data_IF_825099957567
#
_entry.id   IF_825099957567
#
_cell.length_a   1.000
_cell.length_b   1.000
_cell.length_c   1.000
_cell.angle_alpha   90.00
_cell.angle_beta   90.00
_cell.angle_gamma   90.00
#
_symmetry.space_group_name_H-M   'P 1'
#
loop_
_entity.id
_entity.type
_entity.pdbx_description
1 polymer ?
#
# COMPACT_ATOMS: atom_id res chain seq x y z
N UNK A 1 1.22 1.11 2.32
CA UNK A 1 1.64 -0.12 2.55
C UNK A 1 0.92 -0.68 3.73
N UNK A 2 -0.15 -2.10 3.67
CA UNK A 2 -1.51 -2.16 4.43
C UNK A 2 -0.31 -3.21 5.10
N UNK A 3 -0.85 -3.71 6.37
CA UNK A 3 -0.42 -4.95 6.71
C UNK A 3 -1.29 -6.46 5.92
N UNK A 4 -0.60 -7.39 5.18
CA UNK A 4 -1.25 -7.92 4.57
C UNK A 4 -0.51 -9.55 4.96
N UNK A 5 -1.34 -10.44 5.25
CA UNK A 5 -1.23 -11.60 5.47
C UNK A 5 -1.56 -12.43 4.18
N UNK A 6 -0.52 -12.69 3.72
CA UNK A 6 -0.47 -13.82 2.72
C UNK A 6 -1.32 -14.97 3.26
N UNK A 7 -0.89 -16.03 4.41
CA UNK A 7 -1.51 -16.67 4.80
C UNK A 7 -2.96 -16.78 4.79
N UNK A 8 -4.22 -15.59 5.27
CA UNK A 8 -5.11 -15.40 5.41
C UNK A 8 -5.70 -15.13 3.44
N UNK A 9 -4.94 -15.16 2.71
CA UNK A 9 -5.02 -14.61 1.81
C UNK A 9 -5.62 -16.20 1.04
N UNK A 10 -4.40 -17.25 1.09
CA UNK A 10 -4.02 -18.70 0.45
C UNK A 10 -5.38 -19.49 1.51
N UNK A 11 -6.10 -19.06 2.85
CA UNK A 11 -6.49 -19.63 3.64
C UNK A 11 -8.10 -19.58 3.07
N UNK A 12 -8.23 -18.32 3.05
CA UNK A 12 -9.55 -17.63 2.25
C UNK A 12 -10.06 -18.69 0.60
N UNK A 13 -8.87 -18.19 -0.21
CA UNK A 13 -8.82 -19.06 -1.26
C UNK A 13 -9.05 -20.62 -1.73
N UNK A 14 -8.61 -21.28 -0.43
CA UNK A 14 -8.18 -22.59 -0.24
C UNK A 14 -9.89 -23.18 0.10
N UNK A 15 -10.70 -22.41 1.03
CA UNK A 15 -11.76 -22.62 1.45
C UNK A 15 -13.00 -22.69 0.68
N UNK A 16 -12.59 -21.58 -0.05
CA UNK A 16 -13.62 -21.40 -1.30
C UNK A 16 -13.64 -22.17 -2.50
N UNK A 17 -12.32 -22.46 -3.19
CA UNK A 17 -12.11 -23.77 -3.90
C UNK A 17 -12.49 -24.95 -3.40
N UNK A 18 -12.25 -25.79 -2.18
CA UNK A 18 -12.62 -26.67 -1.92
C UNK A 18 -14.22 -26.50 -1.68
N UNK A 19 -15.18 -25.41 -1.14
CA UNK A 19 -16.86 -25.08 -1.61
C UNK A 19 -16.58 -25.45 -2.62
N UNK A 20 -16.57 -24.72 -3.54
CA UNK A 20 -16.82 -25.24 -5.25
C UNK A 20 -16.37 -26.31 -5.54
N UNK A 21 -15.51 -27.40 -5.14
CA UNK A 21 -15.39 -28.64 -5.47
C UNK A 21 -16.42 -29.82 -5.22
N UNK A 22 -16.71 -29.03 -3.29
CA UNK A 22 -17.98 -30.17 -2.82
C UNK A 22 -19.53 -29.90 -3.14
N UNK A 23 -19.49 -28.71 -3.99
CA UNK A 23 -20.62 -27.85 -4.30
C UNK A 23 -21.15 -28.63 -5.59
N UNK A 24 -19.93 -28.25 -6.58
CA UNK A 24 -20.02 -29.04 -7.90
C UNK A 24 -19.08 -29.84 -8.69
N UNK A 25 -18.51 -30.39 -7.65
CA UNK A 25 -17.12 -31.83 -8.14
C UNK A 25 -18.03 -32.81 -8.72
N UNK A 26 -18.76 -33.55 -8.06
CA UNK A 26 -19.87 -34.18 -8.75
C UNK A 26 -19.97 -33.85 -10.64
N UNK A 27 -20.72 -33.04 -10.72
CA UNK A 27 -20.91 -32.05 -11.95
C UNK A 27 -19.60 -32.21 -12.39
N UNK A 28 -18.59 -31.61 -11.94
CA UNK A 28 -18.03 -31.15 -12.74
C UNK A 28 -16.67 -32.34 -13.05
N UNK A 29 -16.60 -33.43 -12.55
CA UNK A 29 -16.33 -34.52 -12.48
C UNK A 29 -16.59 -35.65 -13.72
N UNK A 30 -17.94 -35.63 -13.18
CA UNK A 30 -18.78 -36.38 -14.30
C UNK A 30 -18.74 -35.42 -16.31
N UNK A 31 -18.64 -34.55 -15.99
CA UNK A 31 -18.15 -33.52 -17.10
C UNK A 31 -17.19 -34.16 -18.24
N UNK A 32 -15.91 -33.84 -17.07
CA UNK A 32 -14.57 -34.24 -17.44
C UNK A 32 -14.19 -35.68 -17.77
N UNK A 33 -15.09 -36.93 -17.20
CA UNK A 33 -15.31 -37.73 -17.63
C UNK A 33 -15.55 -38.53 -18.95
N UNK A 34 -16.82 -37.65 -19.33
CA UNK A 34 -17.33 -37.92 -20.42
C UNK A 34 -16.73 -37.50 -21.38
N UNK A 35 -16.15 -36.16 -21.21
CA UNK A 35 -15.14 -35.64 -22.10
C UNK A 35 -13.88 -36.50 -22.72
N UNK A 36 -13.33 -37.67 -21.39
CA UNK A 36 -12.45 -38.27 -21.70
C UNK A 36 -13.00 -38.99 -22.31
N UNK A 37 -14.34 -40.15 -21.96
CA UNK A 37 -14.75 -41.23 -23.14
C UNK A 37 -14.74 -40.84 -24.48
N UNK A 38 -15.55 -39.72 -24.57
CA UNK A 38 -15.54 -39.07 -26.10
C UNK A 38 -14.34 -38.87 -26.70
N UNK A 39 -13.47 -38.30 -25.67
CA UNK A 39 -12.12 -38.36 -26.76
C UNK A 39 -11.38 -39.70 -27.36
N UNK A 40 -11.27 -40.89 -26.71
CA UNK A 40 -11.15 -41.79 -27.18
C UNK A 40 -12.21 -42.87 -27.79
N UNK A 41 -13.40 -42.61 -27.85
CA UNK A 41 -14.12 -42.98 -28.62
C UNK A 41 -14.28 -42.20 -29.49
N UNK A 42 -13.51 -42.76 -31.08
CA UNK A 42 -13.42 -41.50 -32.13
C UNK A 42 -14.84 -42.49 -33.18
N UNK A 43 -15.74 -40.95 -33.54
CA UNK A 43 -16.86 -41.63 -34.57
C UNK A 43 -15.70 -42.21 -36.14
N UNK A 44 -16.36 -42.86 -36.70
CA UNK A 44 -15.46 -43.44 -38.31
C UNK A 44 -15.33 -42.08 -38.61
N UNK A 45 -16.35 -41.25 -38.66
CA UNK A 45 -16.24 -40.14 -39.75
C UNK A 45 -15.55 -39.18 -39.47
N UNK A 46 -14.91 -38.57 -37.94
CA UNK A 46 -13.56 -38.07 -38.20
C UNK A 46 -12.78 -38.63 -38.04
N UNK A 47 -12.11 -39.83 -38.12
CA UNK A 47 -11.53 -40.43 -38.68
C UNK A 47 -11.40 -40.67 -40.13
N UNK A 48 -12.19 -40.52 -40.85
CA UNK A 48 -12.17 -40.63 -42.41
C UNK A 48 -12.15 -39.32 -43.35
N UNK A 49 -12.76 -38.02 -42.19
CA UNK A 49 -12.66 -36.94 -43.06
C UNK A 49 -11.57 -35.74 -41.65
N UNK A 50 -10.60 -35.36 -42.34
CA UNK A 50 -9.22 -35.18 -41.60
C UNK A 50 -10.02 -32.98 -41.24
N UNK A 51 -11.08 -32.55 -42.44
CA UNK A 51 -11.79 -31.53 -41.54
C UNK A 51 -12.80 -31.48 -40.45
N UNK A 52 -12.98 -32.57 -40.15
CA UNK A 52 -13.97 -32.87 -38.03
C UNK A 52 -13.04 -32.59 -37.65
N UNK A 53 -11.86 -32.97 -37.51
CA UNK A 53 -10.84 -33.07 -36.18
C UNK A 53 -11.07 -31.97 -35.42
N UNK A 54 -10.37 -30.76 -36.26
CA UNK A 54 -10.03 -29.37 -35.50
C UNK A 54 -11.96 -29.13 -34.73
N UNK A 55 -13.04 -29.06 -35.43
CA UNK A 55 -13.58 -28.47 -34.65
C UNK A 55 -13.97 -29.71 -33.23
N UNK A 56 -13.92 -30.84 -33.38
CA UNK A 56 -13.81 -32.09 -32.82
C UNK A 56 -13.18 -31.87 -31.21
N UNK A 57 -12.04 -31.55 -31.55
CA UNK A 57 -11.12 -31.11 -29.99
C UNK A 57 -11.16 -29.65 -30.00
N UNK A 58 -11.58 -29.14 -30.65
CA UNK A 58 -12.01 -27.63 -30.29
C UNK A 58 -13.48 -27.52 -29.04
N UNK A 59 -14.24 -28.23 -29.66
CA UNK A 59 -15.79 -28.69 -28.52
C UNK A 59 -15.36 -29.10 -27.76
N UNK A 60 -14.71 -30.63 -27.32
CA UNK A 60 -13.83 -31.04 -26.38
C UNK A 60 -13.09 -29.83 -24.96
N UNK A 61 -12.23 -29.14 -26.00
CA UNK A 61 -11.67 -28.30 -25.01
C UNK A 61 -12.38 -26.77 -24.54
N UNK A 62 -13.41 -26.27 -25.46
CA UNK A 62 -14.67 -25.83 -24.85
C UNK A 62 -15.30 -26.49 -23.39
N UNK A 63 -15.40 -27.19 -23.88
CA UNK A 63 -16.63 -28.17 -22.65
C UNK A 63 -15.70 -28.65 -21.44
N UNK A 64 -14.01 -28.95 -21.65
CA UNK A 64 -13.20 -28.91 -20.66
C UNK A 64 -13.21 -27.91 -20.01
N UNK A 65 -13.17 -26.30 -20.66
CA UNK A 65 -12.72 -25.11 -20.18
C UNK A 65 -14.17 -25.08 -19.24
N UNK A 66 -14.98 -25.42 -19.56
CA UNK A 66 -16.38 -24.56 -18.76
C UNK A 66 -16.88 -25.81 -17.75
N UNK A 67 -16.34 -26.76 -17.66
CA UNK A 67 -16.01 -27.69 -16.45
C UNK A 67 -15.19 -27.18 -15.70
N UNK A 68 -14.24 -26.39 -15.42
CA UNK A 68 -13.20 -26.13 -14.50
C UNK A 68 -13.32 -24.48 -14.45
N UNK A 69 -14.17 -23.78 -15.18
CA UNK A 69 -14.93 -22.11 -14.96
C UNK A 69 -15.22 -21.82 -13.53
N UNK A 70 -16.46 -22.82 -12.80
CA UNK A 70 -16.29 -22.06 -11.45
C UNK A 70 -15.02 -22.02 -10.59
N UNK A 71 -14.42 -22.95 -11.06
CA UNK A 71 -13.28 -23.08 -9.74
C UNK A 71 -12.30 -21.40 -10.13
N UNK A 72 -12.21 -21.63 -11.55
CA UNK A 72 -11.24 -20.50 -11.68
C UNK A 72 -12.13 -19.08 -11.61
N UNK A 73 -13.28 -19.34 -12.07
CA UNK A 73 -14.20 -17.80 -11.58
C UNK A 73 -14.45 -17.52 -9.76
N UNK A 74 -14.01 -18.43 -9.43
CA UNK A 74 -14.31 -18.00 -7.86
C UNK A 74 -12.63 -17.64 -6.69
N UNK A 75 -11.50 -18.46 -8.22
CA UNK A 75 -10.17 -18.10 -7.92
C UNK A 75 -9.98 -16.54 -7.96
N UNK A 76 -10.40 -16.28 -9.49
CA UNK A 76 -10.32 -14.89 -9.98
C UNK A 76 -11.02 -13.77 -9.09
N UNK A 77 -12.36 -14.17 -8.74
CA UNK A 77 -12.82 -13.14 -7.67
C UNK A 77 -12.48 -12.77 -6.57
N UNK A 78 -12.02 -13.84 -6.07
CA UNK A 78 -11.22 -13.50 -4.67
C UNK A 78 -9.50 -13.22 -4.29
N UNK A 79 -8.93 -13.20 -5.63
CA UNK A 79 -7.52 -12.95 -5.94
C UNK A 79 -7.93 -10.84 -5.95
N UNK A 80 -8.98 -11.08 -6.67
CA UNK A 80 -9.33 -9.22 -7.24
C UNK A 80 -10.04 -8.97 -5.62
N UNK A 81 -11.03 -9.51 -4.87
CA UNK A 81 -11.27 -9.04 -3.73
C UNK A 81 -10.45 -9.08 -2.87
N UNK A 82 -9.71 -10.21 -2.44
CA UNK A 82 -8.25 -10.12 -1.64
C UNK A 82 -7.51 -8.43 -1.95
N UNK A 83 -7.03 -8.11 -2.60
CA UNK A 83 -6.99 -6.80 -3.16
C UNK A 83 -7.19 -5.29 -3.03
N UNK A 84 -8.80 -5.64 -2.94
CA UNK A 84 -9.88 -4.47 -2.22
C UNK A 84 -10.14 -4.32 -1.63
N UNK A 85 -10.03 -5.53 -0.59
CA UNK A 85 -10.69 -5.43 1.08
C UNK A 85 -9.24 -5.13 1.48
N UNK A 86 -7.95 -5.74 1.06
CA UNK A 86 -6.95 -5.22 2.15
C UNK A 86 -5.87 -4.25 2.06
N UNK A 87 -6.51 -2.98 1.06
CA UNK A 87 -5.91 -1.87 0.78
C UNK A 87 -5.78 -1.05 -0.57
N UNK A 88 -6.83 -1.58 -1.51
CA UNK A 88 -7.21 -0.28 -2.46
C UNK A 88 -6.00 -1.18 -3.87
N UNK A 89 -6.36 -0.63 -4.52
CA UNK A 89 -5.35 -0.93 -6.05
C UNK A 89 -4.16 0.51 -6.11
N UNK A 90 -3.14 0.39 -5.22
CA UNK A 90 -2.30 1.13 -5.13
C UNK A 90 -1.01 0.61 -6.37
N UNK A 91 -1.24 1.86 -7.47
CA UNK A 91 -0.45 1.47 -8.54
C UNK A 91 0.77 2.53 -8.23
N UNK A 92 1.86 1.83 -8.03
CA UNK A 92 3.08 2.90 -7.68
C UNK A 92 4.55 2.45 -8.83
N UNK A 93 4.60 3.20 -9.69
CA UNK A 93 5.78 3.04 -10.65
C UNK A 93 6.90 3.02 -9.66
N UNK A 94 7.32 3.86 -8.96
CA UNK A 94 7.75 3.72 -8.38
C UNK A 94 8.71 2.49 -7.54
N UNK A 95 7.83 1.33 -7.11
CA UNK A 95 8.37 -0.32 -6.84
C UNK A 95 8.73 -0.99 -8.27
N UNK A 96 8.79 -0.18 -9.11
CA UNK A 96 9.36 -0.94 -10.53
C UNK A 96 10.43 -0.89 -10.62
N UNK A 97 10.89 0.68 -10.54
CA UNK A 97 12.37 1.39 -10.35
C UNK A 97 13.73 0.06 -10.08
N UNK A 98 14.36 0.09 -10.73
CA UNK A 98 15.79 -1.27 -10.17
C UNK A 98 16.27 -0.08 -9.03
N UNK A 99 16.65 -0.62 -7.49
CA UNK A 99 17.39 0.06 -6.63
C UNK A 99 19.06 -0.40 -6.81
N UNK A 100 19.75 -0.02 -7.13
CA UNK A 100 21.13 -0.12 -7.26
C UNK A 100 21.81 -0.80 -5.66
N UNK A 101 21.00 -0.55 -4.89
CA UNK A 101 21.46 -0.76 -3.29
C UNK A 101 20.56 -2.12 -3.19
N UNK A 102 19.77 -2.51 -3.75
CA UNK A 102 19.10 -3.52 -3.46
C UNK A 102 20.24 -5.16 -4.37
N UNK A 103 20.94 -5.02 -5.08
CA UNK A 103 22.13 -5.73 -6.31
C UNK A 103 23.43 -5.86 -5.54
N UNK A 104 23.64 -5.20 -4.58
CA UNK A 104 24.57 -6.08 -3.60
C UNK A 104 24.46 -7.12 -2.67
N UNK A 105 24.98 -8.08 -3.55
CA UNK A 105 25.48 -9.50 -3.46
C UNK A 105 25.32 -9.44 -1.44
N UNK A 106 26.29 -9.09 -0.95
CA UNK A 106 27.08 -9.06 0.56
C UNK A 106 25.88 -8.49 0.98
N UNK A 107 25.31 -7.35 1.05
CA UNK A 107 23.98 -6.74 2.05
C UNK A 107 22.64 -8.06 1.91
N UNK A 108 22.52 -8.68 0.75
CA UNK A 108 21.74 -9.59 0.43
C UNK A 108 22.02 -11.19 1.20
N UNK A 109 23.59 -11.60 1.25
CA UNK A 109 23.46 -12.54 2.03
C UNK A 109 23.61 -12.09 3.88
N UNK A 110 24.14 -10.42 4.29
CA UNK A 110 23.58 -11.16 5.55
C UNK A 110 22.29 -10.08 6.03
N UNK A 111 21.17 -10.32 5.01
CA UNK A 111 19.85 -9.73 5.16
C UNK A 111 19.44 -11.65 5.70
N UNK A 112 19.59 -12.69 4.57
CA UNK A 112 19.17 -13.88 4.85
C UNK A 112 20.10 -14.81 5.48
N UNK A 113 21.04 -13.90 6.57
CA UNK A 113 21.78 -14.93 7.55
C UNK A 113 21.18 -14.13 9.17
N UNK A 114 20.49 -13.40 8.31
CA UNK A 114 20.50 -11.99 9.89
C UNK A 114 19.05 -12.92 10.97
N UNK A 115 18.92 -12.34 11.87
CA UNK A 115 17.54 -13.19 13.38
C UNK A 115 16.54 -12.98 12.76
N UNK A 116 16.24 -11.64 11.56
CA UNK A 116 14.84 -11.44 11.15
C UNK A 116 14.54 -13.10 10.07
N UNK A 117 15.56 -13.54 9.30
CA UNK A 117 15.22 -14.62 8.16
C UNK A 117 15.33 -15.82 9.44
N UNK A 118 16.21 -16.00 10.27
CA UNK A 118 15.88 -17.22 10.76
C UNK A 118 14.22 -17.12 11.83
N UNK A 119 13.89 -16.18 11.89
CA UNK A 119 12.47 -15.84 12.46
C UNK A 119 11.58 -16.70 11.81
N UNK A 120 11.86 -15.92 10.21
CA UNK A 120 10.78 -16.66 9.01
C UNK A 120 10.98 -18.05 8.94
N UNK A 121 11.97 -18.33 8.69
CA UNK A 121 12.63 -19.49 8.90
C UNK A 121 11.95 -20.72 9.73
N UNK A 122 11.93 -20.43 10.79
CA UNK A 122 11.34 -21.39 12.15
C UNK A 122 9.65 -21.07 12.04
N UNK A 123 9.09 -19.93 11.22
CA UNK A 123 7.54 -19.98 11.38
C UNK A 123 7.32 -20.64 9.82
N UNK A 124 8.10 -20.86 8.67
CA UNK A 124 7.78 -21.74 7.58
C UNK A 124 8.02 -23.11 8.35
N UNK A 125 8.94 -23.60 9.16
CA UNK A 125 9.10 -24.80 9.66
C UNK A 125 8.00 -24.99 10.32
N UNK A 126 7.18 -24.31 11.56
CA UNK A 126 6.55 -24.45 11.93
C UNK A 126 4.98 -24.51 11.24
N UNK A 127 4.73 -23.80 10.34
CA UNK A 127 3.72 -24.16 9.52
C UNK A 127 3.94 -25.81 8.77
N UNK A 128 4.67 -25.87 7.98
CA UNK A 128 5.07 -27.20 7.37
C UNK A 128 4.60 -27.95 7.85
N UNK A 129 5.10 -28.07 9.28
CA UNK A 129 4.66 -29.41 10.72
C UNK A 129 3.02 -29.26 10.99
N UNK A 130 2.89 -28.31 11.15
CA UNK A 130 1.18 -28.30 10.87
C UNK A 130 0.40 -28.70 10.12
N UNK A 131 0.40 -28.12 9.17
CA UNK A 131 0.34 -28.62 7.51
C UNK A 131 0.32 -29.85 7.52
N UNK A 132 1.59 -30.74 7.34
CA UNK A 132 1.86 -31.97 7.21
C UNK A 132 1.00 -33.11 8.22
N UNK A 133 1.26 -32.66 9.88
CA UNK A 133 0.61 -33.23 10.35
C UNK A 133 -1.46 -33.15 10.03
N UNK A 134 -1.82 -32.45 9.56
CA UNK A 134 -2.95 -32.78 9.05
C UNK A 134 -3.13 -33.11 8.08
N UNK A 135 -2.51 -33.11 6.78
CA UNK A 135 -2.51 -33.80 5.52
C UNK A 135 -2.29 -35.50 6.15
N UNK A 136 -1.43 -35.85 7.14
CA UNK A 136 -1.33 -37.34 7.33
C UNK A 136 -2.51 -37.87 7.90
N UNK A 137 -3.13 -36.72 8.88
CA UNK A 137 -4.63 -36.92 9.62
C UNK A 137 -5.26 -37.12 8.62
N UNK A 138 -5.73 -36.65 7.55
CA UNK A 138 -6.36 -36.67 6.55
C UNK A 138 -6.41 -37.80 5.54
N UNK A 139 -5.11 -38.04 5.53
CA UNK A 139 -4.66 -39.40 4.56
C UNK A 139 -5.47 -40.52 5.72
N UNK A 140 -4.73 -40.79 7.04
CA UNK A 140 -5.39 -41.77 8.07
C UNK A 140 -6.64 -41.88 7.94
N UNK A 141 -7.54 -40.65 8.14
CA UNK A 141 -8.90 -40.67 8.30
C UNK A 141 -9.76 -41.34 7.06
N UNK A 142 -9.14 -40.82 5.80
CA UNK A 142 -10.03 -41.67 4.72
C UNK A 142 -9.34 -42.67 3.80
N UNK A 143 -8.19 -43.43 4.44
CA UNK A 143 -7.30 -44.64 3.88
C UNK A 143 -8.48 -44.89 3.50
N UNK A 144 -9.28 -45.84 3.84
CA UNK A 144 -10.00 -46.54 4.10
C UNK A 144 -10.90 -46.30 2.99
N UNK A 145 -11.60 -45.18 2.66
CA UNK A 145 -12.47 -44.43 1.42
C UNK A 145 -11.48 -44.59 0.41
N UNK A 146 -10.59 -44.27 0.18
CA UNK A 146 -9.51 -43.91 -0.30
C UNK A 146 -9.27 -45.32 -1.79
N UNK A 147 -9.24 -46.30 -0.44
CA UNK A 147 -8.76 -47.69 -0.99
C UNK A 147 -10.21 -48.39 -1.89
N UNK A 148 -11.27 -48.09 -1.01
CA UNK A 148 -12.53 -48.25 -1.97
C UNK A 148 -12.40 -47.66 -3.68
N UNK A 149 -11.94 -46.96 -3.30
CA UNK A 149 -12.17 -45.71 -4.90
C UNK A 149 -11.82 -47.15 -5.97
N UNK A 150 -10.83 -48.05 -5.37
CA UNK A 150 -9.93 -48.58 -6.71
C UNK A 150 -11.22 -49.92 -6.87
N UNK A 151 -12.13 -50.20 -6.33
CA UNK A 151 -12.40 -51.30 -6.01
C UNK A 151 -14.18 -50.91 -6.88
N UNK A 152 -14.85 -50.10 -6.94
CA UNK A 152 -16.39 -49.25 -7.43
C UNK A 152 -15.86 -48.96 -8.54
N UNK A 153 -17.34 -49.17 -9.11
CA UNK A 153 -17.76 -48.50 -10.70
C UNK A 153 -16.88 -47.44 -10.86
N UNK A 154 -16.18 -46.88 -11.55
CA UNK A 154 -15.77 -45.71 -12.39
C UNK A 154 -16.52 -44.58 -11.87
N UNK A 155 -17.87 -44.18 -12.55
CA UNK A 155 -18.88 -43.25 -12.22
C UNK A 155 -18.68 -43.16 -10.73
N UNK A 156 -19.32 -43.70 -9.87
CA UNK A 156 -19.42 -43.62 -8.21
C UNK A 156 -17.86 -42.99 -7.81
N UNK A 157 -16.99 -43.71 -8.26
CA UNK A 157 -15.69 -43.70 -7.97
C UNK A 157 -15.43 -42.07 -7.84
N UNK A 158 -15.81 -41.32 -8.99
CA UNK A 158 -15.69 -40.11 -9.41
C UNK A 158 -16.18 -39.16 -8.44
N UNK A 159 -17.50 -39.31 -8.20
CA UNK A 159 -18.20 -38.33 -6.97
C UNK A 159 -17.92 -38.82 -5.79
N UNK A 160 -17.40 -40.27 -5.32
CA UNK A 160 -17.24 -40.56 -3.77
C UNK A 160 -15.29 -39.87 -3.55
N UNK A 161 -15.04 -40.14 -4.83
CA UNK A 161 -13.54 -39.44 -4.61
C UNK A 161 -13.46 -38.27 -4.73
N UNK A 162 -14.12 -37.22 -5.51
CA UNK A 162 -14.16 -35.72 -5.55
C UNK A 162 -14.62 -35.08 -4.14
N UNK A 163 -16.16 -35.88 -3.56
CA UNK A 163 -16.28 -35.24 -1.92
C UNK A 163 -15.33 -35.95 -0.90
N UNK A 164 -14.32 -37.04 -1.09
CA UNK A 164 -13.21 -37.01 -0.27
C UNK A 164 -12.11 -35.94 -0.57
N UNK A 165 -12.07 -35.60 -1.59
CA UNK A 165 -10.84 -34.87 -1.99
C UNK A 165 -11.47 -33.53 -1.59
N UNK A 166 -12.91 -32.78 -1.61
CA UNK A 166 -13.12 -31.61 -1.49
C UNK A 166 -13.38 -31.62 0.72
N UNK A 167 -13.78 -32.77 0.68
CA UNK A 167 -14.05 -32.80 2.57
C UNK A 167 -12.18 -32.93 2.92
N UNK A 168 -11.14 -33.37 2.28
CA UNK A 168 -9.93 -33.49 3.04
C UNK A 168 -9.13 -31.91 2.67
N UNK A 169 -9.82 -30.94 1.63
CA UNK A 169 -9.14 -30.01 1.16
C UNK A 169 -9.75 -28.93 2.44
N UNK A 170 -11.05 -29.24 2.50
CA UNK A 170 -11.78 -28.47 3.86
C UNK A 170 -10.99 -28.65 5.23
N UNK A 171 -10.26 -29.83 5.19
CA UNK A 171 -9.68 -29.93 6.98
C UNK A 171 -8.41 -29.52 6.67
N UNK A 172 -7.85 -29.44 5.76
CA UNK A 172 -6.03 -28.60 5.48
C UNK A 172 -6.65 -27.12 5.40
N UNK A 173 -7.44 -26.71 4.84
CA UNK A 173 -7.86 -25.41 4.79
C UNK A 173 -7.96 -24.33 6.60
N UNK A 174 -9.01 -25.53 7.57
CA UNK A 174 -9.56 -24.85 8.53
C UNK A 174 -8.01 -24.75 9.40
N UNK A 175 -6.85 -25.72 9.08
CA UNK A 175 -5.21 -25.62 9.46
C UNK A 175 -5.08 -24.25 9.46
N UNK A 176 -5.24 -24.00 8.17
CA UNK A 176 -4.09 -22.80 7.09
C UNK A 176 -4.88 -21.34 7.96
N UNK A 177 -6.48 -21.85 8.20
CA UNK A 177 -7.18 -20.61 9.15
C UNK A 177 -6.50 -20.03 10.51
N UNK A 178 -6.58 -21.72 11.18
CA UNK A 178 -5.63 -21.16 12.37
C UNK A 178 -4.29 -20.77 12.07
N UNK A 179 -3.40 -21.18 11.73
CA UNK A 179 -1.82 -20.30 11.19
C UNK A 179 -2.20 -18.95 11.02
N UNK A 180 -3.69 -18.22 9.94
CA UNK A 180 -3.48 -17.78 9.64
C UNK A 180 -4.58 -16.27 10.41
N UNK A 181 -4.76 -17.16 11.67
CA UNK A 181 -5.45 -16.43 13.05
C UNK A 181 -4.33 -15.57 13.85
N UNK A 182 -3.06 -16.54 14.09
CA UNK A 182 -1.78 -16.41 14.85
C UNK A 182 -1.14 -15.26 13.94
N UNK A 183 -0.72 -15.27 12.68
CA UNK A 183 -0.57 -14.54 11.09
C UNK A 183 -0.84 -13.41 11.37
N UNK A 184 -2.22 -13.09 11.25
CA UNK A 184 -2.74 -12.06 11.06
C UNK A 184 -2.26 -10.42 12.27
N UNK A 185 -2.45 -10.96 13.61
CA UNK A 185 -1.90 -10.33 14.88
C UNK A 185 -0.52 -9.72 14.37
N UNK A 186 0.20 -10.33 14.38
CA UNK A 186 1.63 -10.04 14.30
C UNK A 186 1.92 -9.59 13.35
N UNK A 187 1.40 -9.98 12.20
CA UNK A 187 1.35 -8.94 11.05
C UNK A 187 1.42 -7.21 10.91
N UNK A 188 -0.02 -7.27 11.60
CA UNK A 188 -0.60 -5.65 12.43
C UNK A 188 0.42 -4.91 13.17
N UNK A 189 0.80 -5.91 14.21
CA UNK A 189 1.66 -5.34 15.60
C UNK A 189 2.75 -4.94 14.97
N UNK A 190 3.67 -5.93 13.74
CA UNK A 190 4.60 -5.50 13.07
C UNK A 190 4.30 -4.23 12.24
N UNK A 191 3.55 -4.23 11.69
CA UNK A 191 3.27 -2.93 10.78
C UNK A 191 3.17 -1.91 11.33
N UNK A 192 2.02 -1.87 12.55
CA UNK A 192 2.36 -0.53 13.48
C UNK A 192 3.22 0.03 14.35
N UNK A 193 4.46 -1.14 14.40
CA UNK A 193 5.54 -0.74 14.91
C UNK A 193 6.61 -0.17 13.73
N UNK A 194 6.41 -0.64 12.82
CA UNK A 194 7.42 0.14 11.58
C UNK A 194 7.21 1.48 11.39
N UNK A 195 5.98 1.87 11.85
CA UNK A 195 5.31 3.57 11.44
C UNK A 195 5.22 4.03 12.90
N UNK A 196 5.80 3.85 13.84
CA UNK A 196 6.14 4.37 15.11
C UNK A 196 7.23 5.49 14.81
N UNK A 197 7.27 6.32 15.04
CA UNK A 197 8.61 7.72 14.62
C UNK A 197 8.86 7.47 15.93
N UNK A 198 10.15 7.43 15.60
CA UNK A 198 11.05 8.53 16.89
C UNK A 198 10.57 9.38 17.34
N UNK A 199 10.78 9.92 18.78
CA UNK A 199 10.84 11.58 18.73
C UNK A 199 11.69 12.16 18.02
N UNK A 200 12.86 12.32 17.62
CA UNK A 200 13.75 12.57 16.64
C UNK A 200 13.09 12.65 15.30
N UNK A 201 12.18 11.99 14.53
CA UNK A 201 11.61 12.13 13.42
C UNK A 201 10.56 12.76 13.66
N UNK A 202 9.58 12.80 14.27
CA UNK A 202 8.68 13.67 14.53
C UNK A 202 9.17 15.46 14.71
N UNK A 203 9.88 15.62 15.49
CA UNK A 203 10.73 16.87 15.78
C UNK A 203 11.27 17.68 14.54
N UNK A 204 11.49 16.27 13.46
CA UNK A 204 12.28 16.76 12.10
C UNK A 204 11.54 17.21 11.12
N UNK A 205 10.20 16.08 11.33
CA UNK A 205 9.03 16.42 10.59
C UNK A 205 8.07 17.76 10.76
N UNK A 206 8.20 18.17 12.02
CA UNK A 206 7.82 19.32 12.65
C UNK A 206 8.49 20.35 12.04
N UNK A 207 9.65 20.53 12.30
CA UNK A 207 10.43 21.66 11.16
C UNK A 207 10.47 21.54 9.86
N UNK A 208 10.09 20.55 9.18
CA UNK A 208 10.07 20.72 7.83
C UNK A 208 8.57 21.05 7.45
N UNK A 209 7.82 20.56 8.41
CA UNK A 209 5.92 21.30 7.50
C UNK A 209 6.00 22.27 8.44
N UNK A 210 6.23 22.93 9.30
CA UNK A 210 6.31 24.11 10.06
C UNK A 210 7.26 25.53 9.80
N UNK A 211 8.42 24.95 9.30
CA UNK A 211 9.65 26.01 9.55
C UNK A 211 10.22 25.37 10.31
N UNK A 212 11.78 26.14 10.64
CA UNK A 212 12.31 26.21 11.81
C UNK A 212 11.92 27.44 12.21
N UNK A 213 11.34 27.70 13.64
CA UNK A 213 10.90 28.73 14.66
C UNK A 213 12.20 30.03 14.27
N UNK A 214 13.10 29.73 14.19
CA UNK A 214 14.67 30.16 14.58
C UNK A 214 14.53 31.09 12.66
N UNK A 215 14.21 30.17 11.59
CA UNK A 215 14.33 31.29 10.54
C UNK A 215 13.38 31.92 10.16
N UNK A 216 12.03 31.48 10.64
CA UNK A 216 11.15 32.39 11.54
C UNK A 216 11.45 33.71 11.82
N UNK A 217 11.91 33.98 13.32
CA UNK A 217 12.50 34.72 14.01
C UNK A 217 13.13 35.42 12.80
N UNK A 218 14.41 34.98 12.66
CA UNK A 218 15.24 35.68 11.38
C UNK A 218 14.43 36.70 10.56
N UNK A 219 13.79 36.09 10.01
CA UNK A 219 12.76 36.53 8.80
C UNK A 219 11.99 37.89 9.54
N UNK A 220 11.57 37.95 10.65
CA UNK A 220 11.00 39.07 11.40
C UNK A 220 12.02 39.98 11.87
N UNK A 221 12.73 39.65 12.14
CA UNK A 221 14.02 40.46 12.17
C UNK A 221 14.39 41.16 11.42
N UNK A 222 14.81 41.02 9.95
CA UNK A 222 15.09 40.97 8.75
C UNK A 222 13.94 42.03 8.08
N UNK A 223 12.83 41.85 8.28
CA UNK A 223 11.98 42.23 8.13
C UNK A 223 11.36 44.10 8.82
N UNK A 224 12.19 43.39 10.04
CA UNK A 224 11.55 45.09 11.06
C UNK A 224 13.14 45.95 10.72
N UNK A 225 13.90 45.34 10.32
CA UNK A 225 15.33 45.88 10.38
C UNK A 225 15.46 46.51 8.79
N UNK A 226 14.61 46.34 8.08
CA UNK A 226 14.30 46.57 6.16
C UNK A 226 13.47 47.96 6.40
N UNK A 227 12.09 47.69 7.02
CA UNK A 227 11.28 48.44 7.09
C UNK A 227 11.66 50.04 8.05
N UNK A 228 12.10 49.93 8.94
CA UNK A 228 13.17 50.72 9.94
C UNK A 228 14.15 52.02 9.16
N UNK A 229 14.78 50.94 8.02
CA UNK A 229 16.10 51.57 7.36
C UNK A 229 15.13 52.42 6.18
N UNK A 230 14.30 51.48 5.37
CA UNK A 230 12.84 52.52 4.47
C UNK A 230 12.49 53.74 5.13
N UNK A 231 12.03 53.74 6.24
CA UNK A 231 11.23 54.59 7.02
C UNK A 231 12.52 55.71 7.11
N UNK A 232 13.53 55.40 7.63
CA UNK A 232 14.87 56.52 8.18
C UNK A 232 15.00 57.12 6.31
N UNK A 233 14.96 56.46 5.45
CA UNK A 233 15.88 56.39 3.99
C UNK A 233 14.32 57.81 3.60
N UNK A 234 13.50 57.34 3.78
CA UNK A 234 11.75 58.41 3.49
C UNK A 234 12.18 59.72 4.31
N UNK A 235 12.81 59.75 5.57
CA UNK A 235 12.96 61.33 6.23
C UNK A 235 14.05 61.81 5.65
N UNK A 236 14.81 61.32 4.79
CA UNK A 236 16.13 62.41 4.00
C UNK A 236 15.17 63.11 2.92
N UNK A 237 14.06 62.20 2.56
CA UNK A 237 12.97 63.20 1.47
C UNK A 237 11.78 64.25 1.80
N UNK A 238 11.86 64.44 3.42
CA UNK A 238 10.82 65.15 4.58
C UNK A 238 11.36 66.64 3.99
N UNK A 239 10.41 67.53 4.02
CA UNK A 239 10.73 69.06 3.82
C UNK A 239 10.61 69.40 5.35
N UNK A 240 9.96 68.96 6.05
CA UNK A 240 9.77 69.54 8.16
C UNK A 240 9.46 68.30 8.45
N UNK A 241 10.03 67.95 10.49
CA UNK A 241 9.58 67.66 10.80
C UNK A 241 8.75 67.74 12.35
N UNK A 242 8.02 67.08 12.39
CA UNK A 242 6.94 68.01 13.61
C UNK A 242 7.13 66.59 14.85
N UNK A 243 7.67 67.55 15.80
CA UNK A 243 8.06 66.55 16.97
C UNK A 243 7.34 66.83 18.44
N UNK A 244 6.61 65.94 18.77
CA UNK A 244 6.68 65.69 20.79
C UNK A 244 7.90 65.24 20.95
N UNK A 245 8.47 66.27 21.95
CA UNK A 245 10.20 66.33 22.45
C UNK A 245 10.37 64.58 22.85
N UNK A 246 9.47 63.89 23.79
CA UNK A 246 10.13 62.69 24.41
C UNK A 246 8.76 61.71 23.65
N UNK A 247 7.96 61.64 22.83
CA UNK A 247 7.29 60.48 22.22
C UNK A 247 6.90 59.76 21.08
N UNK A 248 7.37 61.00 20.06
CA UNK A 248 6.86 61.10 18.00
C UNK A 248 7.36 61.74 17.96
N UNK A 249 7.55 61.68 16.49
CA UNK A 249 8.16 62.45 15.41
C UNK A 249 7.37 62.01 14.37
N UNK A 250 7.07 62.91 13.12
CA UNK A 250 6.46 62.84 11.84
C UNK A 250 6.97 63.53 10.92
N UNK A 251 7.46 63.30 9.99
CA UNK A 251 8.11 63.57 8.67
C UNK A 251 7.56 63.90 7.56
N UNK A 252 7.10 65.11 7.68
CA UNK A 252 5.83 65.44 5.86
C UNK A 252 6.27 65.64 5.04
N UNK A 253 6.65 65.49 3.32
CA UNK A 253 6.42 66.48 2.64
C UNK A 253 5.52 66.91 2.24
N UNK A 254 5.65 68.24 1.41
CA UNK A 254 4.89 68.74 0.44
C UNK A 254 5.83 69.44 -0.68
N UNK A 255 4.74 69.15 -2.19
CA UNK A 255 4.85 69.57 -3.25
C UNK A 255 3.93 70.58 -3.88
N UNK A 256 4.35 71.81 -3.67
CA UNK A 256 3.49 72.99 -4.00
C UNK A 256 2.86 72.93 -5.07
N UNK A 257 3.36 71.94 -6.34
CA UNK A 257 2.92 71.81 -7.52
C UNK A 257 2.31 70.33 -7.96
N UNK A 258 1.91 69.86 -7.34
CA UNK A 258 1.40 68.57 -7.24
C UNK A 258 0.56 68.03 -6.15
N UNK A 259 0.67 68.29 -4.51
CA UNK A 259 0.12 67.76 -3.06
C UNK A 259 -0.70 69.02 -3.10
N UNK A 260 -1.66 68.33 -2.74
CA UNK A 260 -3.35 69.27 -2.17
C UNK A 260 -3.00 69.33 -0.55
N UNK A 261 -2.44 68.75 -0.20
CA UNK A 261 -1.91 68.56 1.16
C UNK A 261 -0.70 68.31 1.69
N UNK A 262 -0.11 68.52 2.72
CA UNK A 262 1.38 67.73 3.48
C UNK A 262 0.90 66.15 3.26
N UNK A 263 2.45 65.30 2.78
CA UNK A 263 1.54 63.70 3.12
C UNK A 263 3.07 63.27 4.36
N UNK A 264 2.54 62.34 5.14
CA UNK A 264 3.67 62.20 5.81
C UNK A 264 4.28 60.55 5.60
N UNK A 265 5.33 61.14 5.60
CA UNK A 265 6.72 59.85 4.42
C UNK A 265 6.92 59.40 5.70
N UNK A 266 7.17 59.91 6.87
CA UNK A 266 7.53 58.76 8.01
C UNK A 266 7.04 59.81 9.06
N UNK A 267 6.84 58.17 9.89
CA UNK A 267 6.20 58.62 11.65
C UNK A 267 7.17 57.35 12.69
N UNK A 268 7.56 57.65 13.59
CA UNK A 268 7.86 57.18 14.80
C UNK A 268 7.20 57.42 15.95
N UNK A 269 7.44 56.53 17.45
CA UNK A 269 7.06 56.72 18.72
C UNK A 269 8.55 56.59 19.12
N UNK A 270 8.87 56.50 20.46
CA UNK A 270 9.95 56.56 21.31
C UNK A 270 11.31 55.98 20.55
N UNK A 271 11.81 55.27 20.82
CA UNK A 271 12.80 54.67 20.23
C UNK A 271 13.02 55.30 18.93
N UNK A 272 11.73 54.86 18.07
CA UNK A 272 11.82 55.30 16.21
C UNK A 272 11.89 56.74 16.24
N UNK A 273 11.20 57.11 16.88
CA UNK A 273 10.95 58.66 17.22
C UNK A 273 12.41 59.72 17.34
N UNK A 274 13.31 59.54 17.80
CA UNK A 274 14.37 59.84 18.25
C UNK A 274 15.54 59.43 16.62
N UNK A 275 15.13 58.15 16.30
CA UNK A 275 15.98 57.63 15.36
C UNK A 275 15.72 58.88 14.12
N UNK A 276 14.28 58.90 13.64
CA UNK A 276 13.78 60.14 13.02
C UNK A 276 14.29 61.36 13.07
N UNK A 277 14.89 61.80 14.22
CA UNK A 277 15.05 63.01 14.59
C UNK A 277 16.60 63.36 14.17
N UNK A 278 17.53 62.20 15.03
CA UNK A 278 18.63 62.14 14.35
C UNK A 278 19.32 62.22 13.13
N UNK A 279 17.95 61.26 11.86
CA UNK A 279 18.39 60.85 10.85
C UNK A 279 18.01 62.40 10.50
N UNK A 280 17.00 63.17 10.63
CA UNK A 280 16.55 64.88 10.21
C UNK A 280 17.58 65.89 10.30
N UNK A 281 18.54 65.82 11.87
CA UNK A 281 19.44 66.71 12.08
C UNK A 281 20.47 66.38 11.16
N UNK A 282 20.90 65.11 10.53
CA UNK A 282 21.89 64.63 9.76
C UNK A 282 21.57 65.19 8.01
N UNK A 283 20.67 65.32 7.68
CA UNK A 283 19.52 66.02 6.79
C UNK A 283 19.67 67.14 6.49
N UNK A 284 19.73 67.90 7.51
CA UNK A 284 19.71 69.31 7.35
C UNK A 284 18.05 70.10 7.40
N UNK A 285 17.22 68.97 8.02
CA UNK A 285 15.76 69.27 8.34
C UNK A 285 15.52 69.57 9.21
N UNK A 286 14.47 70.40 9.08
CA UNK A 286 13.99 71.61 10.47
C UNK A 286 12.93 71.09 10.84
#
# INVERSE_FOLDING_TARGET
QYARSQDLSVALLTIAVAIVIYLLGEDMGQSILSILQEAFIFDTRVITDSSLIPPFFGNLSLRGFFSIAPILAVTIFLAFGAAFLVGGIGFSIKGFLPKASKLNPIKGLGRMFGMKSLVELLKGLLKLLVIGSVVMLVLYIFFEEIFILNIIDLHLATGEGLDTLATGILLISVSLLVIAAVDVPYQVISFRNKLKMSIQEIKDEYKDTEGRPEVKQRIREKQREVAMATTLEAVSKADVIVTNPSHFAVALSYDMGADEAPKVVAKGADFMARKIREKAEESGIH
#
